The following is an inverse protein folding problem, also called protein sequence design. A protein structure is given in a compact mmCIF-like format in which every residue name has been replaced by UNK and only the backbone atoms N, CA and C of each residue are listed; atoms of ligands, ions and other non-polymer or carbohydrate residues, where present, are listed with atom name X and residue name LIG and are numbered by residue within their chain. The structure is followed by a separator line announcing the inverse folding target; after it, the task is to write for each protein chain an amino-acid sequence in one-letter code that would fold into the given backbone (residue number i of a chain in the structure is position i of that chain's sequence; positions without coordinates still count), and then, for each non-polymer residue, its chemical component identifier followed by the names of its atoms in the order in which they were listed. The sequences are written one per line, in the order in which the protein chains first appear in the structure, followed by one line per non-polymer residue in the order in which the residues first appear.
data_IF_988957108125
#
_entry.id   IF_988957108125
#
_cell.length_a   1.000
_cell.length_b   1.000
_cell.length_c   1.000
_cell.angle_alpha   90.00
_cell.angle_beta   90.00
_cell.angle_gamma   90.00
#
_symmetry.space_group_name_H-M   'P 1'
#
loop_
_entity.id
_entity.type
_entity.pdbx_description
1 polymer ?
#
# COMPACT_ATOMS: atom_id res chain seq x y z
N UNK A 1 8.17 9.31 14.29
CA UNK A 1 8.71 8.82 12.83
C UNK A 1 8.49 7.39 12.71
N UNK A 2 7.25 7.73 11.57
CA UNK A 2 6.59 6.48 11.07
C UNK A 2 7.87 5.63 10.43
N UNK A 3 7.66 4.02 10.91
CA UNK A 3 8.34 3.19 10.50
C UNK A 3 7.61 3.09 8.51
N UNK A 4 6.74 3.26 8.35
CA UNK A 4 5.65 3.01 7.52
C UNK A 4 6.50 2.92 6.03
N UNK A 5 7.22 4.06 5.73
CA UNK A 5 8.71 3.95 4.21
C UNK A 5 9.40 2.67 4.55
N UNK A 6 10.17 2.65 5.73
CA UNK A 6 10.95 1.58 5.50
C UNK A 6 10.35 -0.07 5.05
N UNK A 7 9.04 0.15 5.53
CA UNK A 7 8.31 -1.44 5.68
C UNK A 7 7.63 -1.09 4.14
N UNK A 8 7.42 -0.18 3.31
CA UNK A 8 6.61 -0.37 2.36
C UNK A 8 7.85 -0.60 1.09
N UNK A 9 9.37 -0.25 1.40
CA UNK A 9 10.53 -0.18 0.30
C UNK A 9 11.01 -2.19 0.41
N UNK A 10 10.90 -2.70 1.51
CA UNK A 10 10.35 -4.29 1.31
C UNK A 10 9.61 -4.88 0.35
N UNK A 11 9.13 -4.22 0.08
CA UNK A 11 7.55 -4.57 -0.75
C UNK A 11 7.73 -4.02 -2.32
N UNK A 12 8.51 -2.88 -2.65
CA UNK A 12 8.17 -1.88 -3.77
C UNK A 12 8.93 -2.97 -5.31
N UNK A 13 9.36 -3.98 -5.19
CA UNK A 13 9.99 -4.92 -5.89
C UNK A 13 8.89 -6.44 -6.36
N UNK A 14 7.57 -6.42 -5.10
CA UNK A 14 6.70 -7.28 -5.06
C UNK A 14 5.37 -7.27 -6.12
N UNK A 15 5.29 -7.84 -6.99
CA UNK A 15 4.21 -7.89 -7.64
C UNK A 15 2.84 -7.57 -6.89
N UNK A 16 1.66 -7.34 -7.34
CA UNK A 16 0.09 -7.13 -6.47
C UNK A 16 -0.35 -8.95 -6.35
N UNK A 17 -0.20 -9.30 -7.66
CA UNK A 17 -0.33 -11.03 -7.91
C UNK A 17 0.09 -11.42 -6.79
N UNK A 18 1.73 -11.35 -6.45
CA UNK A 18 2.23 -12.22 -5.75
C UNK A 18 2.15 -11.74 -4.15
N UNK A 19 1.44 -10.72 -4.10
CA UNK A 19 1.69 -10.04 -2.91
C UNK A 19 0.63 -11.32 -1.71
N UNK A 20 0.79 -11.42 -0.67
CA UNK A 20 0.23 -12.50 0.93
C UNK A 20 0.12 -11.56 1.76
N UNK A 21 -0.74 -11.66 2.42
CA UNK A 21 -0.91 -11.14 3.38
C UNK A 21 0.22 -11.43 4.92
N UNK A 22 0.97 -12.73 4.28
CA UNK A 22 2.15 -12.62 5.25
C UNK A 22 3.15 -11.54 5.52
N UNK A 23 3.42 -11.16 4.01
CA UNK A 23 4.54 -10.23 3.96
C UNK A 23 4.07 -8.86 4.15
N UNK A 24 2.86 -8.53 4.08
CA UNK A 24 2.17 -6.92 4.32
C UNK A 24 1.34 -6.56 5.84
N UNK A 25 1.74 -7.90 6.20
CA UNK A 25 1.14 -8.07 7.91
C UNK A 25 1.63 -6.68 8.99
N UNK A 26 3.12 -6.51 8.88
CA UNK A 26 3.91 -5.88 9.93
C UNK A 26 3.18 -4.07 9.25
N UNK A 27 2.65 -3.88 7.45
CA UNK A 27 2.68 -2.35 6.90
C UNK A 27 1.36 -1.98 7.34
N UNK A 28 0.66 -3.81 7.35
CA UNK A 28 -1.15 -3.62 7.87
C UNK A 28 -1.36 -3.27 9.63
N UNK A 29 0.31 -3.59 10.20
CA UNK A 29 -0.24 -3.25 11.71
C UNK A 29 0.35 -1.56 11.86
N UNK A 30 0.91 -1.45 10.97
CA UNK A 30 1.37 0.18 11.26
C UNK A 30 0.56 1.22 10.53
N UNK A 31 -0.53 0.45 9.42
CA UNK A 31 -1.81 1.39 8.97
C UNK A 31 -2.53 1.39 10.17
N UNK A 32 -2.58 0.27 11.16
CA UNK A 32 -3.59 0.85 11.78
C UNK A 32 -3.51 1.36 13.19
N UNK A 33 -2.23 1.07 13.62
CA UNK A 33 -1.83 1.94 14.51
C UNK A 33 -1.48 3.85 14.49
N UNK A 34 -1.50 3.97 13.05
CA UNK A 34 -1.39 5.05 12.47
C UNK A 34 -2.49 5.93 12.26
N UNK A 35 -3.34 4.94 11.54
CA UNK A 35 -4.96 5.05 11.53
C UNK A 35 -6.37 6.13 12.28
N UNK A 36 -5.62 6.39 13.50
CA UNK A 36 -6.33 7.18 14.37
C UNK A 36 -6.71 8.18 13.56
N UNK A 37 -6.26 8.96 12.83
CA UNK A 37 -7.16 10.27 12.83
C UNK A 37 -6.90 10.47 11.37
N UNK A 38 -7.19 11.58 10.84
CA UNK A 38 -7.18 11.50 9.03
C UNK A 38 -6.01 12.42 8.77
N UNK A 39 -5.44 12.68 9.73
CA UNK A 39 -4.16 14.11 9.71
C UNK A 39 -3.09 13.03 10.23
N UNK A 40 -3.56 12.47 10.69
CA UNK A 40 -2.43 11.43 10.49
C UNK A 40 -1.88 10.30 9.75
N UNK A 41 -3.44 10.37 9.17
CA UNK A 41 -2.83 9.45 7.70
C UNK A 41 -2.32 10.53 6.25
N UNK A 42 -2.77 11.83 6.50
CA UNK A 42 -2.55 12.30 5.75
C UNK A 42 -0.86 13.13 5.72
N UNK A 43 -0.16 13.10 7.07
CA UNK A 43 1.19 13.38 7.64
C UNK A 43 2.01 11.86 6.99
N UNK A 44 1.38 10.67 7.45
CA UNK A 44 2.12 9.61 7.01
C UNK A 44 2.72 9.58 5.26
N UNK A 45 1.52 9.62 4.50
CA UNK A 45 1.38 9.89 2.95
C UNK A 45 2.36 10.58 2.37
N UNK A 46 2.22 11.84 3.33
CA UNK A 46 2.80 13.12 3.08
C UNK A 46 4.98 12.62 2.57
N UNK A 47 4.72 11.96 3.92
CA UNK A 47 6.37 11.22 3.65
C UNK A 47 7.03 10.19 3.21
N UNK A 48 5.58 9.43 2.04
CA UNK A 48 6.08 8.70 1.20
C UNK A 48 6.39 9.60 -0.41
N UNK A 49 7.19 8.33 -0.77
CA UNK A 49 7.51 9.05 -2.64
C UNK A 49 6.41 8.14 -3.41
N UNK A 50 6.46 8.76 -4.28
CA UNK A 50 5.03 8.22 -5.47
C UNK A 50 4.61 7.14 -5.51
N UNK A 51 6.28 6.09 -5.69
CA UNK A 51 6.47 4.97 -6.12
C UNK A 51 5.92 4.13 -4.14
N UNK A 52 6.02 4.40 -3.59
CA UNK A 52 5.92 4.33 -2.23
C UNK A 52 4.59 4.22 -1.72
N UNK A 53 3.65 5.07 -2.32
CA UNK A 53 2.12 5.38 -2.58
C UNK A 53 1.48 4.19 -3.50
N UNK A 54 2.29 4.39 -4.33
CA UNK A 54 1.67 3.20 -6.08
C UNK A 54 1.67 1.39 -4.86
N UNK A 55 2.75 1.03 -4.50
CA UNK A 55 3.33 0.17 -3.55
C UNK A 55 2.31 0.15 -2.15
N UNK A 56 1.96 1.37 -1.42
CA UNK A 56 0.93 1.30 -0.23
C UNK A 56 -0.34 0.61 -0.97
N UNK A 57 -1.10 1.42 -2.28
CA UNK A 57 -2.45 1.07 -2.66
C UNK A 57 -2.52 -0.37 -3.31
N UNK A 58 -1.32 -1.32 -3.72
CA UNK A 58 -1.00 -2.27 -3.70
C UNK A 58 -1.50 -3.63 -2.25
N UNK A 59 -0.88 -2.94 -1.37
CA UNK A 59 -1.20 -3.50 0.00
C UNK A 59 -2.58 -3.40 0.65
N UNK A 60 -2.58 -2.21 0.48
CA UNK A 60 -4.40 -1.57 0.90
C UNK A 60 -5.28 -2.87 0.69
N UNK A 61 -5.07 -3.34 -0.88
CA UNK A 61 -6.25 -3.81 -1.53
C UNK A 61 -5.47 -5.26 -1.34
N UNK A 62 -4.42 -5.99 -0.68
CA UNK A 62 -4.26 -7.02 -0.26
C UNK A 62 -4.53 -7.46 1.05
N UNK A 63 -4.63 -6.25 2.25
CA UNK A 63 -5.39 -5.65 3.54
C UNK A 63 -6.92 -6.28 3.09
N UNK A 64 -7.41 -5.38 2.30
CA UNK A 64 -9.14 -5.55 1.98
C UNK A 64 -9.38 -6.73 1.73
N UNK A 65 -8.84 -7.50 1.32
CA UNK A 65 -9.06 -9.11 0.47
C UNK A 65 -8.80 -9.99 1.79
N UNK A 66 -8.14 -9.79 2.83
CA UNK A 66 -7.53 -10.58 3.58
C UNK A 66 -7.83 -10.56 5.16
N UNK A 67 -8.07 -9.29 5.31
CA UNK A 67 -8.33 -8.76 6.41
C UNK A 67 -9.70 -7.73 6.95
N UNK A 68 -10.93 -8.25 7.21
CA UNK A 68 -12.14 -7.39 6.74
C UNK A 68 -12.54 -6.57 8.40
N UNK A 69 -11.80 -7.21 9.33
CA UNK A 69 -11.68 -6.58 10.40
C UNK A 69 -11.49 -5.01 10.85
N UNK A 70 -10.32 -4.80 9.85
CA UNK A 70 -10.09 -3.08 9.90
C UNK A 70 -10.05 -2.66 8.44
N UNK A 71 -11.15 -3.59 7.98
CA UNK A 71 -11.39 -2.40 6.39
C UNK A 71 -12.46 -1.39 6.23
N UNK A 72 -12.35 -0.73 7.34
CA UNK A 72 -12.94 0.78 7.84
C UNK A 72 -11.54 1.68 7.78
N UNK A 73 -10.49 1.13 8.68
CA UNK A 73 -9.32 1.87 8.47
C UNK A 73 -8.41 1.80 7.20
N UNK A 74 -8.67 0.77 6.80
CA UNK A 74 -8.10 0.70 4.96
C UNK A 74 -8.55 1.35 4.01
N UNK A 75 -9.83 1.41 4.43
CA UNK A 75 -10.98 2.45 3.38
C UNK A 75 -10.75 3.80 3.16
N UNK A 76 -10.21 4.03 4.69
CA UNK A 76 -9.90 5.49 4.68
C UNK A 76 -8.65 6.40 4.27
N UNK A 77 -7.45 5.42 4.69
CA UNK A 77 -6.10 5.34 3.74
C UNK A 77 -6.57 5.28 2.51
N UNK A 78 -7.30 4.33 1.95
CA UNK A 78 -7.33 4.40 0.05
C UNK A 78 -7.93 5.63 -0.26
N UNK A 79 -8.98 6.41 0.77
CA UNK A 79 -9.95 7.29 -0.02
C UNK A 79 -8.41 8.69 0.32
N UNK A 80 -7.86 8.70 1.15
CA UNK A 80 -6.76 9.73 1.63
C UNK A 80 -5.79 9.71 0.66
N UNK A 81 -5.24 8.42 -0.14
CA UNK A 81 -4.56 8.24 -0.91
C UNK A 81 -4.72 8.83 -2.26
N UNK A 82 -5.90 8.04 -2.60
CA UNK A 82 -6.60 8.43 -4.03
C UNK A 82 -7.37 9.97 -4.02
N UNK A 83 -7.23 10.61 -2.92
CA UNK A 83 -7.33 12.45 -2.93
C UNK A 83 -6.08 12.91 -3.50
N UNK A 84 -4.52 12.29 -2.97
CA UNK A 84 -3.27 12.87 -3.07
C UNK A 84 -2.88 12.30 -4.83
N UNK A 85 -2.99 11.15 -5.17
CA UNK A 85 -2.70 10.83 -6.34
C UNK A 85 -3.64 10.30 -7.55
N UNK A 86 -5.10 10.60 -7.07
CA UNK A 86 -5.76 10.39 -8.28
C UNK A 86 -6.03 8.85 -8.84
N UNK A 87 -6.82 8.22 -9.75
CA UNK A 87 -7.29 7.24 -10.23
C UNK A 87 -5.64 6.33 -10.49
N UNK A 88 -4.45 7.20 -11.21
CA UNK A 88 -3.85 6.87 -11.89
C UNK A 88 -3.20 5.61 -10.89
N UNK A 89 -2.66 5.55 -9.31
CA UNK A 89 -2.60 5.11 -8.76
C UNK A 89 -3.72 3.41 -8.14
N UNK A 90 -4.56 3.85 -8.17
CA UNK A 90 -5.61 2.51 -8.71
C UNK A 90 -4.63 1.87 -10.17
N UNK A 91 -4.97 2.33 -11.02
CA UNK A 91 -4.74 1.56 -12.56
C UNK A 91 -3.48 1.04 -12.14
N UNK A 92 -2.38 1.77 -11.94
CA UNK A 92 -1.24 1.11 -11.93
C UNK A 92 -1.13 -0.30 -10.99
N UNK A 93 -1.89 -0.50 -9.89
CA UNK A 93 -2.33 -1.22 -8.95
C UNK A 93 -2.62 -2.51 -9.81
N UNK A 94 -3.75 -2.13 -10.43
CA UNK A 94 -4.48 -3.08 -11.54
C UNK A 94 -4.08 -3.40 -12.64
N UNK A 95 -3.37 -2.91 -12.98
CA UNK A 95 -2.32 -3.28 -14.62
C UNK A 95 -0.88 -3.91 -13.88
N UNK A 96 -0.63 -3.77 -12.64
CA UNK A 96 0.26 -4.61 -12.23
C UNK A 96 0.35 -6.26 -12.41
N UNK A 97 1.04 -6.30 -13.62
CA UNK A 97 1.65 -7.71 -13.97
C UNK A 97 2.53 -7.99 -13.39
N UNK A 98 2.71 -9.70 -13.23
CA UNK A 98 3.74 -10.30 -12.70
C UNK A 98 4.91 -10.09 -13.51
N UNK A 99 5.94 -9.21 -13.39
CA UNK A 99 7.35 -9.03 -13.74
C UNK A 99 7.81 -10.43 -14.29
N UNK A 100 7.31 -11.12 -15.74
CA UNK A 100 7.86 -12.59 -16.51
C UNK A 100 9.58 -11.68 -16.29
N UNK A 101 10.29 -12.67 -16.13
CA UNK A 101 11.56 -12.69 -16.18
C UNK A 101 12.20 -12.78 -17.76
N UNK A 102 11.94 -11.81 -18.23
CA UNK A 102 12.51 -11.73 -19.97
C UNK A 102 14.31 -11.90 -19.75
N UNK A 103 14.33 -12.84 -19.87
CA UNK A 103 16.09 -13.92 -19.50
C UNK A 103 16.15 -13.67 -21.35
N UNK A 104 16.25 -12.98 -21.86
CA UNK A 104 16.81 -12.70 -23.01
C UNK A 104 18.02 -13.40 -23.20
N UNK A 105 18.32 -14.28 -23.73
CA UNK A 105 19.57 -14.86 -24.38
C UNK A 105 20.61 -13.96 -24.66
#
# INVERSE_FOLDING_TARGET
MTRLPQLIDKLEHCSFSEMKFTTVRDVSREIIRTGATADSVQNALESLSDTQRDTLMKVLYCCLEHDCRNSSTYLQWHATLYSMTGSGAIMRVLTDKKRSHEMST
#
